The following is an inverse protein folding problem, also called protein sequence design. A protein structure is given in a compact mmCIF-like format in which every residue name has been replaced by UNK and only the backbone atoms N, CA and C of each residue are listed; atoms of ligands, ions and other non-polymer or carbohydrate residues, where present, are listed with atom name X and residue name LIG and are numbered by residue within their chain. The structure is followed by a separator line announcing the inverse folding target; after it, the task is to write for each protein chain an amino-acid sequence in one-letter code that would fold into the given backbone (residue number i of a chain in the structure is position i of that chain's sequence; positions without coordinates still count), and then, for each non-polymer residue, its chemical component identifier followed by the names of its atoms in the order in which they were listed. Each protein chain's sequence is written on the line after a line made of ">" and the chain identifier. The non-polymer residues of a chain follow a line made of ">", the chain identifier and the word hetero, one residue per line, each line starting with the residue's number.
data_IF_761619869301
#
_entry.id   IF_761619869301
#
_cell.length_a   1.000
_cell.length_b   1.000
_cell.length_c   1.000
_cell.angle_alpha   90.00
_cell.angle_beta   90.00
_cell.angle_gamma   90.00
#
_symmetry.space_group_name_H-M   'P 1'
#
loop_
_entity.id
_entity.type
_entity.pdbx_description
1 polymer ?
#
# COMPACT_ATOMS: atom_id res chain seq x y z
N UNK A 1 -23.40 7.98 -21.11
CA UNK A 1 -21.81 7.27 -21.23
C UNK A 1 -21.18 7.11 -20.30
N UNK A 2 -20.50 5.84 -19.86
CA UNK A 2 -19.70 5.55 -18.55
C UNK A 2 -17.83 5.48 -19.06
N UNK A 3 -17.79 6.27 -19.31
CA UNK A 3 -16.23 6.08 -20.06
C UNK A 3 -15.27 6.37 -18.54
N UNK A 4 -14.47 5.88 -18.41
CA UNK A 4 -13.30 5.46 -17.76
C UNK A 4 -13.86 5.77 -16.06
N UNK A 5 -14.89 5.44 -15.85
CA UNK A 5 -16.30 5.30 -14.52
C UNK A 5 -15.94 4.04 -13.71
N UNK A 6 -14.58 4.06 -12.89
CA UNK A 6 -13.85 2.71 -12.46
C UNK A 6 -13.91 2.96 -10.92
N UNK A 7 -14.74 3.77 -10.28
CA UNK A 7 -14.67 4.00 -9.14
C UNK A 7 -15.99 3.08 -8.21
N UNK A 8 -14.88 2.26 -7.40
CA UNK A 8 -15.78 1.45 -6.66
C UNK A 8 -16.45 2.21 -5.96
N UNK A 9 -17.46 2.30 -5.54
CA UNK A 9 -18.37 3.38 -3.91
C UNK A 9 -17.61 2.46 -2.66
N UNK A 10 -18.05 1.19 -3.02
CA UNK A 10 -18.00 0.12 -1.59
C UNK A 10 -19.26 0.47 -0.25
N UNK A 11 -20.23 1.22 -0.95
CA UNK A 11 -21.62 1.94 -0.18
C UNK A 11 -20.55 2.78 1.55
N UNK A 12 -19.57 3.42 0.48
CA UNK A 12 -18.58 4.63 1.71
C UNK A 12 -18.47 6.05 0.92
N UNK A 13 -18.95 6.82 1.61
CA UNK A 13 -18.21 8.51 1.33
C UNK A 13 -17.34 8.04 0.90
N UNK A 14 -16.61 8.96 0.18
CA UNK A 14 -15.26 9.33 -0.99
C UNK A 14 -14.26 9.65 0.21
N UNK A 15 -14.59 10.22 1.85
CA UNK A 15 -13.15 10.49 2.41
C UNK A 15 -12.90 9.04 3.28
N UNK A 16 -14.17 8.38 3.70
CA UNK A 16 -13.81 7.05 4.52
C UNK A 16 -13.19 5.98 3.77
N UNK A 17 -13.65 5.95 2.24
CA UNK A 17 -13.49 5.39 0.91
C UNK A 17 -11.68 5.36 1.11
N UNK A 18 -10.93 6.69 0.81
CA UNK A 18 -9.94 6.95 0.72
C UNK A 18 -9.24 6.27 1.72
N UNK A 19 -9.23 7.16 3.18
CA UNK A 19 -8.70 6.54 4.29
C UNK A 19 -8.70 4.46 4.50
N UNK A 20 -10.11 3.81 3.57
CA UNK A 20 -9.48 2.44 3.97
C UNK A 20 -8.75 2.11 3.04
N UNK A 21 -8.39 2.72 1.51
CA UNK A 21 -7.87 2.28 0.61
C UNK A 21 -6.56 2.41 1.38
N UNK A 22 -6.07 4.00 1.98
CA UNK A 22 -4.62 3.80 3.12
C UNK A 22 -4.31 2.70 4.13
N UNK A 23 -5.07 2.58 4.76
CA UNK A 23 -4.61 1.67 5.35
C UNK A 23 -4.47 0.78 5.01
N UNK A 24 -5.58 0.09 3.97
CA UNK A 24 -5.07 -1.14 3.14
C UNK A 24 -3.59 -0.90 2.91
N UNK A 25 -3.14 -0.08 1.75
CA UNK A 25 -1.94 -0.13 1.19
C UNK A 25 -1.01 -0.48 2.12
N UNK A 26 -0.65 0.84 3.39
CA UNK A 26 0.40 0.68 4.33
C UNK A 26 -0.09 -0.85 4.96
N UNK A 27 -0.85 -1.57 5.38
CA UNK A 27 -0.88 -2.96 5.51
C UNK A 27 -0.31 -4.53 4.65
N UNK A 28 -0.74 -4.15 3.44
CA UNK A 28 -0.31 -4.77 2.12
C UNK A 28 1.35 -4.68 1.98
N UNK A 29 1.83 -3.27 2.02
CA UNK A 29 3.22 -2.72 2.20
C UNK A 29 3.87 -3.69 2.80
N UNK A 30 3.49 -3.38 4.40
CA UNK A 30 4.28 -3.88 5.47
C UNK A 30 4.06 -5.67 5.09
N UNK A 31 3.20 -6.08 5.12
CA UNK A 31 2.63 -7.22 5.32
C UNK A 31 3.22 -8.40 4.37
N UNK A 32 3.10 -7.73 2.93
CA UNK A 32 3.41 -8.77 1.75
C UNK A 32 2.25 -9.24 0.87
N UNK A 33 1.39 -9.19 2.25
CA UNK A 33 -0.04 -9.97 1.75
C UNK A 33 -1.04 -9.66 2.91
N UNK A 34 -2.44 -9.28 2.31
CA UNK A 34 -3.79 -9.07 3.56
C UNK A 34 -4.98 -9.68 2.68
N UNK A 35 -5.54 -10.87 3.56
CA UNK A 35 -6.98 -10.65 3.14
C UNK A 35 -8.28 -9.92 3.26
N UNK A 36 -8.95 -10.19 2.03
CA UNK A 36 -10.08 -8.96 2.19
C UNK A 36 -11.21 -9.46 1.12
N UNK A 37 -12.22 -8.68 1.15
CA UNK A 37 -13.19 -8.87 0.35
C UNK A 37 -12.69 -9.18 -1.49
N UNK A 38 -13.17 -9.84 -2.06
CA UNK A 38 -12.98 -9.47 -3.38
C UNK A 38 -12.87 -8.34 -4.20
N UNK A 39 -14.03 -7.53 -3.98
CA UNK A 39 -14.72 -6.21 -4.57
C UNK A 39 -13.59 -5.31 -4.08
N UNK A 40 -13.15 -5.25 -2.72
CA UNK A 40 -11.92 -4.64 -2.41
C UNK A 40 -10.34 -4.46 -3.03
N UNK A 41 -10.47 -5.98 -2.68
CA UNK A 41 -8.66 -6.73 -3.05
C UNK A 41 -8.66 -6.02 -5.10
N UNK A 42 -10.07 -6.32 -5.73
CA UNK A 42 -9.64 -5.49 -6.90
C UNK A 42 -10.01 -3.86 -7.24
N UNK A 43 -10.32 -3.23 -6.25
CA UNK A 43 -10.54 -1.91 -6.42
C UNK A 43 -8.70 -1.59 -6.13
N UNK A 44 -8.31 -2.36 -5.14
CA UNK A 44 -7.07 -1.80 -3.75
C UNK A 44 -5.61 -2.05 -5.26
N UNK A 45 -6.04 -3.30 -6.14
CA UNK A 45 -5.20 -3.40 -6.98
C UNK A 45 -3.91 -2.38 -7.45
N UNK A 46 -5.42 -1.52 -8.40
CA UNK A 46 -4.59 -0.45 -9.05
C UNK A 46 -3.98 0.21 -7.94
N UNK A 47 -4.43 0.88 -6.92
CA UNK A 47 -3.56 1.93 -6.41
C UNK A 47 -2.08 0.58 -5.32
N UNK A 48 -1.95 -0.46 -5.59
CA UNK A 48 -1.14 -1.48 -5.22
C UNK A 48 -0.11 -1.06 -5.83
N UNK A 49 -0.80 -0.87 -7.50
CA UNK A 49 0.62 -0.77 -8.81
C UNK A 49 0.83 0.00 -8.83
N UNK A 50 0.36 1.05 -8.50
CA UNK A 50 0.75 3.02 -8.41
C UNK A 50 1.89 3.17 -7.47
N UNK A 51 1.74 2.54 -6.70
CA UNK A 51 2.84 2.60 -5.72
C UNK A 51 4.12 2.12 -5.96
N UNK A 52 3.64 1.26 -6.57
CA UNK A 52 5.13 0.22 -7.21
C UNK A 52 5.98 1.23 -8.32
N UNK A 53 4.64 1.31 -9.00
CA UNK A 53 5.60 2.74 -10.08
C UNK A 53 6.02 3.49 -9.52
N UNK A 54 5.41 4.45 -8.48
CA UNK A 54 6.19 5.61 -7.78
C UNK A 54 7.69 5.08 -7.29
N UNK A 55 7.66 4.09 -6.61
CA UNK A 55 8.59 3.50 -5.88
C UNK A 55 9.95 3.09 -6.87
N UNK A 56 9.33 2.66 -8.25
CA UNK A 56 10.44 2.78 -9.11
C UNK A 56 11.02 3.80 -9.70
N UNK A 57 10.41 4.70 -9.57
CA UNK A 57 10.72 5.95 -10.20
C UNK A 57 12.05 6.45 -9.06
N UNK A 58 11.44 6.34 -7.71
CA UNK A 58 12.92 6.42 -6.86
C UNK A 58 12.85 8.54 -6.85
N UNK A 59 12.27 9.19 -7.49
CA UNK A 59 12.56 10.63 -6.98
C UNK A 59 11.78 11.34 -6.11
N UNK A 60 12.48 12.52 -5.98
CA UNK A 60 11.61 13.24 -4.43
C UNK A 60 10.19 13.51 -4.76
N UNK A 61 9.16 13.74 -5.99
CA UNK A 61 7.98 14.25 -6.55
C UNK A 61 7.17 13.18 -5.76
N UNK A 62 7.68 11.52 -6.68
CA UNK A 62 7.73 10.13 -6.15
C UNK A 62 7.07 9.65 -5.01
N UNK A 63 8.28 9.95 -4.05
CA UNK A 63 8.06 9.95 -2.46
C UNK A 63 6.97 11.10 -1.84
N UNK A 64 6.97 12.04 -2.29
CA UNK A 64 6.00 13.03 -1.67
C UNK A 64 4.88 12.66 -1.91
N UNK A 65 4.58 12.11 -3.49
CA UNK A 65 3.24 11.60 -3.96
C UNK A 65 2.42 10.19 -2.75
N UNK A 66 3.74 9.19 -2.99
CA UNK A 66 3.62 8.26 -2.20
C UNK A 66 3.12 8.08 -0.54
N UNK A 67 3.32 9.35 -0.20
CA UNK A 67 3.06 10.26 1.14
C UNK A 67 1.61 10.53 1.56
N UNK A 68 1.67 11.36 0.69
CA UNK A 68 0.34 12.06 -0.03
C UNK A 68 -1.17 11.04 -0.04
N UNK A 69 -0.93 9.94 -1.24
CA UNK A 69 -1.77 9.38 -1.34
C UNK A 69 -2.06 8.00 -0.38
N UNK A 70 -0.91 7.79 0.40
CA UNK A 70 -1.19 6.89 1.60
C UNK A 70 -0.96 7.41 3.25
N UNK A 71 -1.55 8.90 3.04
CA UNK A 71 -2.26 9.69 4.54
C UNK A 71 -0.77 9.28 5.31
N UNK A 72 0.33 9.28 5.01
CA UNK A 72 1.79 9.05 6.03
C UNK A 72 1.41 10.16 6.70
N UNK A 73 1.88 10.01 8.30
CA UNK A 73 2.49 10.59 9.39
C UNK A 73 3.48 10.27 9.63
N UNK A 74 4.60 10.82 9.28
CA UNK A 74 6.01 10.68 10.33
C UNK A 74 5.54 11.40 11.69
N UNK A 75 6.05 10.45 12.90
CA UNK A 75 6.30 10.99 14.29
C UNK A 75 8.00 12.10 14.31
N UNK A 76 7.09 13.27 15.03
CA UNK A 76 8.54 13.68 15.85
C UNK A 76 9.77 13.24 15.78
N UNK A 77 11.05 13.28 15.58
CA UNK A 77 11.90 12.53 16.19
C UNK A 77 12.58 13.72 17.10
N UNK A 78 13.59 13.01 18.02
CA UNK A 78 14.35 14.25 18.68
C UNK A 78 15.53 14.05 18.06
N UNK A 79 16.66 15.40 18.74
CA UNK A 79 17.42 15.63 17.69
C UNK A 79 18.34 13.81 18.05
N UNK A 80 18.59 13.46 19.47
CA UNK A 80 19.12 12.17 19.54
C UNK A 80 18.92 11.04 19.01
N UNK A 81 17.22 10.76 18.46
CA UNK A 81 16.80 9.85 17.85
C UNK A 81 16.69 9.95 15.98
N UNK A 82 17.25 11.34 16.04
CA UNK A 82 17.98 11.57 14.48
C UNK A 82 19.36 10.92 14.43
N UNK A 83 20.03 10.81 14.93
CA UNK A 83 21.41 11.16 14.83
C UNK A 83 21.67 9.17 15.34
N UNK A 84 20.68 8.17 15.98
CA UNK A 84 21.10 7.14 16.06
C UNK A 84 20.21 6.59 14.81
N UNK A 85 18.97 7.04 14.10
CA UNK A 85 18.06 6.31 12.65
C UNK A 85 19.62 6.68 11.87
N UNK A 86 20.29 7.60 11.50
CA UNK A 86 21.58 7.77 10.66
C UNK A 86 22.51 6.53 10.86
N UNK A 87 22.69 6.44 12.26
CA UNK A 87 23.66 5.03 12.37
C UNK A 87 23.09 3.67 12.54
N UNK A 88 21.65 3.83 11.71
CA UNK A 88 20.90 2.41 11.73
C UNK A 88 19.70 2.27 12.45
N UNK A 89 20.24 2.58 13.58
CA UNK A 89 18.68 2.52 14.72
C UNK A 89 17.40 3.16 14.65
N UNK A 90 16.79 2.36 13.43
CA UNK A 90 15.58 2.41 13.83
C UNK A 90 14.30 2.67 14.85
N UNK A 91 14.56 2.32 16.00
CA UNK A 91 13.57 2.07 17.21
C UNK A 91 12.48 2.73 17.41
N UNK A 92 13.23 3.99 17.17
CA UNK A 92 11.86 5.37 17.37
C UNK A 92 11.48 5.88 16.08
N UNK A 93 11.14 4.96 14.75
CA UNK A 93 10.23 5.01 13.67
C UNK A 93 8.68 4.72 14.37
N UNK A 94 7.75 5.41 13.71
CA UNK A 94 6.39 4.93 13.67
C UNK A 94 6.43 3.79 12.51
N UNK A 95 5.27 3.17 12.82
CA UNK A 95 4.58 2.33 11.84
C UNK A 95 5.15 2.70 10.04
N UNK A 96 4.48 4.19 9.97
CA UNK A 96 4.55 5.13 8.59
C UNK A 96 5.71 5.49 7.58
N UNK A 97 6.75 5.10 9.00
CA UNK A 97 8.20 5.28 8.17
C UNK A 97 8.37 3.98 7.45
N UNK A 98 8.33 3.08 8.05
CA UNK A 98 8.65 1.64 7.83
C UNK A 98 8.07 1.33 6.58
N UNK A 99 6.28 1.81 6.97
CA UNK A 99 6.25 1.47 4.98
C UNK A 99 6.90 2.33 3.89
N UNK A 100 7.50 3.21 4.54
CA UNK A 100 8.38 3.99 2.98
C UNK A 100 8.99 3.60 2.53
N UNK A 101 9.51 3.06 3.67
CA UNK A 101 11.14 2.52 3.77
C UNK A 101 10.75 1.06 3.00
N UNK A 102 9.85 0.58 3.17
CA UNK A 102 9.48 -0.79 2.81
C UNK A 102 9.43 -0.52 1.00
N UNK A 103 8.46 0.27 1.12
CA UNK A 103 8.43 0.89 -0.44
C UNK A 103 9.32 1.20 -1.29
N UNK A 104 9.96 1.87 -0.82
CA UNK A 104 10.99 2.45 -1.31
C UNK A 104 12.58 1.71 -1.72
N UNK A 105 12.64 1.31 -0.43
CA UNK A 105 14.09 0.23 -0.19
C UNK A 105 13.72 -1.27 -0.92
N UNK A 106 12.73 -2.31 -0.75
CA UNK A 106 12.70 -3.41 -0.77
C UNK A 106 12.07 -3.41 -2.47
N UNK A 107 10.53 -2.82 -1.99
CA UNK A 107 9.63 -3.14 -3.14
C UNK A 107 9.94 -2.65 -4.30
N UNK A 108 10.59 -1.34 -4.25
CA UNK A 108 10.73 -0.99 -5.78
C UNK A 108 11.99 -1.74 -6.65
N UNK A 109 13.18 -1.58 -5.63
CA UNK A 109 14.16 -2.40 -6.70
C UNK A 109 13.61 -3.98 -6.75
N UNK A 110 13.29 -4.51 -6.02
CA UNK A 110 12.31 -5.79 -6.58
C UNK A 110 11.57 -6.09 -7.89
N UNK A 111 10.77 -4.76 -7.67
CA UNK A 111 9.94 -5.01 -9.50
C UNK A 111 10.63 -3.75 -10.45
N UNK A 112 11.87 -3.74 -10.47
CA UNK A 112 12.45 -2.74 -11.51
C UNK A 112 12.37 -3.15 -12.95
N UNK A 113 12.93 -4.39 -12.43
CA UNK A 113 12.04 -5.47 -14.20
C UNK A 113 11.34 -5.34 -14.63
N UNK A 114 10.01 -5.47 -13.73
CA UNK A 114 8.55 -6.03 -14.57
C UNK A 114 7.70 -4.70 -14.70
N UNK A 115 7.10 -4.62 -15.53
CA UNK A 115 6.53 -3.45 -16.50
C UNK A 115 5.19 -3.27 -15.83
N UNK A 116 4.47 -3.85 -14.92
CA UNK A 116 2.83 -3.95 -14.26
C UNK A 116 2.76 -5.49 -13.78
N UNK A 117 1.26 -5.13 -13.27
CA UNK A 117 0.99 -6.22 -12.78
C UNK A 117 1.65 -6.95 -11.15
N UNK A 118 2.02 -6.20 -10.43
CA UNK A 118 2.43 -6.33 -9.33
C UNK A 118 2.13 -7.45 -8.02
N UNK A 119 0.83 -7.46 -8.21
CA UNK A 119 0.01 -7.79 -7.30
C UNK A 119 -0.96 -9.12 -7.94
N UNK A 120 -0.67 -10.08 -7.03
CA UNK A 120 -1.89 -11.15 -7.39
C UNK A 120 -3.11 -11.54 -6.44
N UNK A 121 -4.27 -11.47 -6.65
CA UNK A 121 -5.67 -11.86 -5.84
C UNK A 121 -6.20 -13.51 -6.24
N UNK A 122 -6.14 -13.76 -4.97
CA UNK A 122 -6.24 -15.50 -4.85
C UNK A 122 -7.23 -15.72 -3.88
N UNK A 123 -8.48 -16.33 -4.35
CA UNK A 123 -9.41 -16.53 -3.92
C UNK A 123 -9.61 -17.66 -2.51
N UNK A 124 -10.31 -17.50 -1.98
CA UNK A 124 -10.31 -18.50 -0.54
C UNK A 124 -11.41 -18.94 -0.36
N UNK A 125 -12.48 -18.72 -0.96
CA UNK A 125 -13.70 -19.05 -0.03
C UNK A 125 -14.94 -17.64 -0.19
N UNK A 126 -15.91 -17.86 1.06
CA UNK A 126 -17.05 -17.49 1.23
C UNK A 126 -16.95 -17.17 3.03
N UNK A 127 -16.94 -16.11 3.26
CA UNK A 127 -17.07 -15.34 5.06
C UNK A 127 -18.01 -16.24 5.35
N UNK A 128 -18.32 -16.54 6.65
CA UNK A 128 -19.13 -17.83 7.08
C UNK A 128 -20.64 -17.01 7.62
N UNK A 129 -19.91 -15.69 8.29
CA UNK A 129 -21.76 -14.70 8.61
C UNK A 129 -22.24 -13.92 7.16
N UNK A 130 -21.43 -13.73 6.10
CA UNK A 130 -22.37 -13.13 5.45
C UNK A 130 -22.53 -13.44 3.64
N UNK A 131 -21.26 -14.28 3.87
CA UNK A 131 -20.98 -14.95 2.46
C UNK A 131 -20.58 -14.45 1.38
N UNK A 132 -19.87 -13.56 1.82
CA UNK A 132 -18.76 -12.56 1.14
C UNK A 132 -18.01 -12.98 0.39
N UNK A 133 -17.88 -13.33 -0.69
CA UNK A 133 -15.90 -13.63 -1.42
C UNK A 133 -15.21 -13.35 -0.66
N UNK A 134 -14.49 -13.73 0.22
CA UNK A 134 -13.05 -13.90 0.17
C UNK A 134 -11.59 -13.59 -0.48
N UNK A 135 -10.97 -12.97 -0.05
CA UNK A 135 -9.59 -13.29 -1.16
C UNK A 135 -7.85 -12.90 -0.24
N UNK A 136 -7.48 -13.51 -0.98
CA UNK A 136 -6.09 -12.99 -0.48
C UNK A 136 -5.33 -11.70 -1.71
N UNK A 137 -5.10 -10.57 -1.04
CA UNK A 137 -4.17 -9.89 -2.10
C UNK A 137 -2.62 -9.99 -2.02
N UNK A 138 -2.08 -10.25 -2.66
CA UNK A 138 -0.40 -10.58 -2.19
C UNK A 138 0.74 -9.19 -3.49
N UNK A 139 1.63 -9.19 -3.19
CA UNK A 139 2.92 -8.71 -3.91
C UNK A 139 3.40 -10.13 -4.51
N UNK A 140 3.65 -9.73 -5.64
CA UNK A 140 4.34 -11.71 -6.41
C UNK A 140 5.93 -11.34 -5.76
N UNK A 141 5.99 -12.40 -5.41
CA UNK A 141 7.66 -13.04 -5.67
C UNK A 141 8.47 -12.91 -6.82
N UNK A 142 9.55 -12.73 -6.46
CA UNK A 142 10.49 -12.47 -8.03
C UNK A 142 10.67 -14.00 -8.62
#
# INVERSE_FOLDING_TARGET
>A
MRHLNQTCKLNRTTSHRRCMFANMLKSLITKGRIETTLPKAKALRRYADQMVTLAKRNTLASRRKAISEMMIRFNPLTPKEQRAARQGDTSAYNDDRFVIDTLFGQLGPRFAQRQGGYTRIIKKGHRVGDNAELCTIEYLAD
#
